data_IF_544451955177
#
_entry.id   IF_544451955177
#
_cell.length_a   1.000
_cell.length_b   1.000
_cell.length_c   1.000
_cell.angle_alpha   90.00
_cell.angle_beta   90.00
_cell.angle_gamma   90.00
#
_symmetry.space_group_name_H-M   'P 1'
#
loop_
_entity.id
_entity.type
_entity.pdbx_description
1 polymer ?
#
# COMPACT_ATOMS: atom_id res chain seq x y z
N UNK A 1 -50.05 12.51 -6.85
CA UNK A 1 -48.61 12.29 -7.70
C UNK A 1 -47.34 12.06 -7.01
N UNK A 2 -47.29 10.92 -6.36
CA UNK A 2 -45.54 10.06 -5.77
C UNK A 2 -44.42 10.64 -6.40
N UNK A 3 -44.00 11.72 -6.08
CA UNK A 3 -42.44 11.37 -6.36
C UNK A 3 -41.74 10.84 -6.49
N UNK A 4 -41.43 9.80 -6.93
CA UNK A 4 -40.65 8.31 -6.97
C UNK A 4 -39.31 8.57 -6.30
N UNK A 5 -38.96 7.94 -5.60
CA UNK A 5 -37.32 8.08 -4.99
C UNK A 5 -36.45 8.78 -6.17
N UNK A 6 -35.49 9.44 -5.77
CA UNK A 6 -34.22 9.94 -6.47
C UNK A 6 -33.63 8.23 -6.95
N UNK A 7 -33.56 8.23 -8.04
CA UNK A 7 -32.54 7.01 -8.51
C UNK A 7 -30.78 7.44 -8.42
N UNK A 8 -30.61 6.64 -7.22
CA UNK A 8 -29.42 6.68 -7.17
C UNK A 8 -28.76 5.88 -8.06
N UNK A 9 -27.82 6.74 -8.88
CA UNK A 9 -27.20 6.52 -10.25
C UNK A 9 -25.75 5.79 -9.40
N UNK A 10 -25.22 4.84 -8.69
CA UNK A 10 -24.15 4.52 -8.99
C UNK A 10 -23.45 4.22 -9.91
N UNK A 11 -22.81 5.41 -10.03
CA UNK A 11 -21.48 5.63 -11.70
C UNK A 11 -20.38 4.70 -11.33
N UNK A 12 -19.89 4.00 -12.24
CA UNK A 12 -18.55 3.23 -12.21
C UNK A 12 -17.53 4.40 -11.62
N UNK A 13 -18.03 4.96 -10.21
CA UNK A 13 -16.93 5.35 -9.45
C UNK A 13 -16.04 4.11 -8.88
N UNK A 14 -14.52 4.70 -9.61
CA UNK A 14 -13.54 3.47 -8.93
C UNK A 14 -13.50 3.77 -7.69
N UNK A 15 -13.56 2.95 -6.93
CA UNK A 15 -13.53 3.00 -5.15
C UNK A 15 -12.14 2.55 -4.95
N UNK A 16 -11.46 3.57 -4.27
CA UNK A 16 -10.35 3.56 -3.42
C UNK A 16 -10.63 2.65 -2.05
N UNK A 17 -9.80 1.06 -2.47
CA UNK A 17 -9.61 0.04 -1.64
C UNK A 17 -8.12 0.11 -0.78
N UNK A 18 -8.18 0.36 0.48
CA UNK A 18 -7.32 -0.18 1.62
C UNK A 18 -7.10 -1.02 2.39
N UNK A 19 -5.80 -1.36 1.88
CA UNK A 19 -5.37 -3.00 2.42
C UNK A 19 -3.88 -2.89 3.40
N UNK A 20 -4.17 -3.00 4.76
CA UNK A 20 -3.44 -3.28 5.73
C UNK A 20 -2.28 -4.04 5.27
N UNK A 21 -0.65 -3.61 5.53
CA UNK A 21 0.54 -4.83 5.33
C UNK A 21 1.14 -4.35 6.42
N UNK A 22 2.21 -5.58 6.38
CA UNK A 22 3.37 -5.51 7.03
C UNK A 22 4.58 -5.72 5.94
N UNK A 23 5.53 -4.92 5.85
CA UNK A 23 7.01 -4.91 5.60
C UNK A 23 8.02 -5.91 6.35
N UNK A 24 8.48 -6.45 6.44
CA UNK A 24 9.57 -7.20 6.86
C UNK A 24 10.94 -7.38 6.32
N UNK A 25 11.72 -7.06 6.78
CA UNK A 25 13.03 -7.06 6.59
C UNK A 25 13.95 -7.52 7.12
N UNK A 26 14.36 -8.82 6.65
CA UNK A 26 15.54 -10.00 6.99
C UNK A 26 17.19 -9.24 7.23
N UNK A 27 17.48 -8.23 6.36
CA UNK A 27 18.55 -7.54 6.97
C UNK A 27 18.38 -6.20 6.92
N UNK A 28 19.24 -5.74 7.28
CA UNK A 28 19.82 -4.08 7.64
C UNK A 28 19.78 -3.53 6.14
N UNK A 29 20.57 -3.83 5.28
CA UNK A 29 20.44 -3.52 3.99
C UNK A 29 19.18 -3.83 3.02
N UNK A 30 18.06 -4.64 3.24
CA UNK A 30 17.11 -4.83 2.77
C UNK A 30 16.17 -3.60 3.09
N UNK A 31 16.31 -2.95 4.01
CA UNK A 31 15.82 -2.32 4.70
C UNK A 31 16.11 -0.92 3.77
N UNK A 32 17.13 -0.82 3.73
CA UNK A 32 17.68 0.28 3.09
C UNK A 32 17.04 0.66 1.68
N UNK A 33 17.98 -0.71 1.06
CA UNK A 33 16.99 -0.66 -0.38
C UNK A 33 15.89 -1.01 -1.00
N UNK A 34 15.18 -1.24 0.48
CA UNK A 34 13.36 -0.32 0.14
C UNK A 34 13.69 0.69 0.28
N UNK A 35 14.01 2.03 1.13
CA UNK A 35 13.96 3.26 1.35
C UNK A 35 14.84 3.72 0.60
N UNK A 36 15.44 3.31 -0.56
CA UNK A 36 16.16 3.80 -2.12
C UNK A 36 14.86 3.63 -2.98
N UNK A 37 14.51 2.67 -2.83
CA UNK A 37 13.52 2.56 -4.01
C UNK A 37 12.06 3.59 -4.40
N UNK A 38 12.05 3.25 -3.01
CA UNK A 38 10.83 4.23 -2.06
C UNK A 38 10.97 5.95 -2.64
N UNK A 39 12.11 6.31 -1.93
CA UNK A 39 12.09 7.69 -2.61
C UNK A 39 12.71 8.10 -3.91
N UNK A 40 13.59 7.00 -4.85
CA UNK A 40 13.83 7.48 -5.59
C UNK A 40 13.81 6.91 -6.77
N UNK A 41 12.72 5.42 -7.19
CA UNK A 41 11.77 5.14 -7.85
C UNK A 41 10.71 5.24 -8.24
N UNK A 42 10.10 5.17 -7.14
CA UNK A 42 8.14 5.33 -7.28
C UNK A 42 8.47 7.11 -6.25
N UNK A 43 9.58 7.54 -5.66
CA UNK A 43 9.15 9.04 -5.55
C UNK A 43 7.83 8.97 -4.59
N UNK A 44 7.61 8.31 -3.34
CA UNK A 44 6.50 7.82 -2.46
C UNK A 44 5.36 7.51 -2.75
N UNK A 45 4.66 8.56 -4.07
CA UNK A 45 3.52 8.52 -4.56
C UNK A 45 3.32 7.38 -5.79
N UNK A 46 4.29 6.94 -6.10
CA UNK A 46 4.19 6.00 -7.57
C UNK A 46 3.33 4.92 -6.83
N UNK A 47 3.19 4.30 -8.30
CA UNK A 47 2.09 3.20 -8.65
C UNK A 47 3.07 1.96 -8.89
N UNK A 48 3.02 1.09 -8.27
CA UNK A 48 3.67 -0.29 -8.54
C UNK A 48 3.20 -1.59 -7.85
N UNK A 49 3.52 -2.93 -8.96
CA UNK A 49 2.65 -3.97 -8.84
C UNK A 49 2.95 -4.70 -7.80
N UNK A 50 2.05 -5.06 -6.96
CA UNK A 50 2.00 -5.75 -5.75
C UNK A 50 1.24 -7.25 -5.95
N UNK A 51 1.82 -8.20 -5.68
CA UNK A 51 1.12 -9.38 -5.57
C UNK A 51 0.43 -9.60 -4.19
N UNK A 52 -0.84 -9.50 -4.59
CA UNK A 52 -2.07 -9.54 -3.84
C UNK A 52 -2.54 -11.30 -3.39
N UNK A 53 -1.80 -11.94 -2.67
CA UNK A 53 -1.99 -13.18 -2.42
C UNK A 53 -3.14 -13.95 -1.51
N UNK A 54 -4.19 -13.10 -1.13
CA UNK A 54 -5.69 -13.61 -0.97
C UNK A 54 -6.54 -13.99 -1.70
N UNK A 55 -6.28 -13.01 -3.41
CA UNK A 55 -6.87 -13.36 -4.44
C UNK A 55 -5.70 -13.90 -5.87
N UNK A 56 -4.78 -14.01 -5.30
CA UNK A 56 -3.88 -14.69 -6.51
C UNK A 56 -3.94 -13.95 -7.46
N UNK A 57 -4.02 -12.30 -7.71
CA UNK A 57 -3.53 -11.90 -8.65
C UNK A 57 -2.55 -10.29 -8.41
N UNK A 58 -1.94 -10.33 -9.31
CA UNK A 58 -0.83 -8.71 -9.41
C UNK A 58 -2.00 -7.80 -9.13
N UNK A 59 -1.68 -6.53 -8.74
CA UNK A 59 -2.67 -4.99 -8.53
C UNK A 59 -1.82 -4.31 -8.48
N UNK A 60 -1.80 -3.37 -9.16
CA UNK A 60 -0.67 -1.91 -9.23
C UNK A 60 -1.77 -0.89 -7.97
N UNK A 61 -0.31 -1.10 -7.23
CA UNK A 61 -1.02 -0.12 -5.67
C UNK A 61 0.01 0.91 -5.60
N UNK A 62 -0.16 1.70 -4.85
CA UNK A 62 0.46 2.73 -4.09
C UNK A 62 0.32 3.06 -2.48
N UNK A 63 1.58 3.49 -1.78
CA UNK A 63 0.73 3.46 -0.20
C UNK A 63 0.35 4.78 -0.21
N UNK A 64 -0.77 4.86 1.18
CA UNK A 64 -1.66 5.86 1.26
C UNK A 64 -1.15 7.35 1.43
N UNK A 65 -1.73 7.99 0.59
CA UNK A 65 -0.56 9.60 0.71
C UNK A 65 0.66 9.47 1.23
N UNK A 66 1.23 8.10 0.23
CA UNK A 66 2.78 7.92 0.16
C UNK A 66 3.05 8.05 1.72
N UNK A 67 3.11 7.74 2.62
CA UNK A 67 3.01 6.91 4.05
C UNK A 67 3.61 5.90 4.40
N UNK A 68 4.82 5.30 4.37
CA UNK A 68 5.75 4.12 4.76
C UNK A 68 5.89 3.76 6.26
N UNK A 69 5.16 4.46 7.38
CA UNK A 69 5.34 4.33 8.39
C UNK A 69 6.78 4.83 9.59
N UNK A 70 6.86 3.62 10.24
CA UNK A 70 7.80 3.96 10.85
C UNK A 70 8.84 2.86 11.19
N UNK A 71 9.97 2.33 10.42
CA UNK A 71 10.71 1.06 11.05
C UNK A 71 11.24 0.96 12.26
N UNK A 72 10.42 -0.12 12.54
CA UNK A 72 10.63 -1.07 13.79
C UNK A 72 12.00 -2.09 14.26
N UNK A 73 13.06 -1.91 14.43
CA UNK A 73 14.12 -2.88 15.05
C UNK A 73 13.38 -4.11 15.63
N UNK A 74 13.49 -5.09 15.08
CA UNK A 74 12.92 -6.91 15.74
C UNK A 74 14.36 -7.23 16.52
N UNK A 75 15.41 -6.95 15.93
CA UNK A 75 16.94 -7.79 16.35
C UNK A 75 17.59 -6.16 16.60
N UNK A 76 18.72 -6.46 17.29
CA UNK A 76 19.81 -5.51 17.65
C UNK A 76 20.49 -5.30 16.17
N UNK A 77 20.68 -3.98 15.84
CA UNK A 77 21.20 -3.30 14.80
C UNK A 77 20.41 -3.31 13.83
N UNK A 78 19.16 -3.55 13.67
CA UNK A 78 18.14 -3.48 12.11
C UNK A 78 18.46 -4.94 11.41
N UNK A 79 19.20 -6.15 12.71
CA UNK A 79 19.01 -7.34 12.06
C UNK A 79 17.88 -7.91 11.67
N UNK A 80 16.64 -7.93 11.84
CA UNK A 80 15.33 -7.46 11.61
C UNK A 80 14.62 -7.04 11.80
N UNK A 81 13.78 -6.29 10.93
CA UNK A 81 13.27 -4.91 11.05
C UNK A 81 11.43 -5.31 10.41
N UNK A 82 10.44 -3.91 10.73
CA UNK A 82 9.32 -3.86 9.87
C UNK A 82 9.02 -2.73 9.88
N UNK A 83 7.79 -2.70 8.99
CA UNK A 83 7.23 -1.46 9.09
C UNK A 83 6.09 -1.57 8.87
N UNK A 84 4.45 -1.26 9.06
CA UNK A 84 3.15 -1.14 9.21
C UNK A 84 2.79 -0.34 8.14
N UNK A 85 2.10 -0.40 6.98
CA UNK A 85 1.78 0.32 5.95
C UNK A 85 0.37 0.52 5.86
N UNK A 86 -0.19 1.15 4.71
CA UNK A 86 -1.21 0.84 4.23
C UNK A 86 -1.29 1.43 2.56
N UNK A 87 -1.65 -0.03 1.68
CA UNK A 87 -1.49 0.39 0.28
C UNK A 87 -2.96 0.64 -0.47
N UNK A 88 -3.50 1.31 -1.19
CA UNK A 88 -4.04 1.56 -1.95
C UNK A 88 -4.33 1.25 -2.85
N UNK A 89 -5.38 0.89 -3.72
CA UNK A 89 -5.59 0.43 -5.33
C UNK A 89 -7.13 0.92 -5.72
N UNK A 90 -7.40 0.99 -6.71
CA UNK A 90 -8.74 1.61 -7.60
C UNK A 90 -9.23 0.39 -7.80
N UNK A 91 -10.67 -0.24 -7.54
CA UNK A 91 -11.50 -1.25 -7.85
C UNK A 91 -12.75 -0.94 -8.51
#
# INVERSE_FOLDING_TARGET
>A
MEKGLPKMRVGQSRVVVHVAATLFFTTRQDAVAFEDWYFDAIKRIGWFDWYDSLYGITRSVRFKGGDIGQLQPLAARYGHSKRSVTLEYLR
#
